data_IF_394829925191
#
_entry.id   IF_394829925191
#
_cell.length_a   1.000
_cell.length_b   1.000
_cell.length_c   1.000
_cell.angle_alpha   90.00
_cell.angle_beta   90.00
_cell.angle_gamma   90.00
#
_symmetry.space_group_name_H-M   'P 1'
#
loop_
_entity.id
_entity.type
_entity.pdbx_description
1 polymer ?
#
# COMPACT_ATOMS: atom_id res chain seq x y z
N UNK A 1 11.19 -43.12 -14.89
CA UNK A 1 10.52 -42.84 -16.22
C UNK A 1 8.98 -43.38 -15.80
N UNK A 2 8.24 -42.61 -15.50
CA UNK A 2 6.62 -42.92 -15.25
C UNK A 2 5.91 -43.24 -16.70
N UNK A 3 5.20 -44.59 -16.88
CA UNK A 3 4.48 -44.79 -17.53
C UNK A 3 3.24 -44.15 -17.80
N UNK A 4 2.71 -43.42 -18.86
CA UNK A 4 1.58 -42.89 -19.57
C UNK A 4 0.35 -43.67 -19.40
N UNK A 5 -0.88 -43.02 -18.47
CA UNK A 5 -1.62 -43.89 -18.54
C UNK A 5 -2.19 -44.05 -19.97
N UNK A 6 -2.67 -44.86 -20.24
CA UNK A 6 -3.50 -45.46 -22.24
C UNK A 6 -4.52 -44.46 -21.46
N UNK A 7 -5.10 -44.23 -20.89
CA UNK A 7 -6.58 -43.52 -20.90
C UNK A 7 -6.36 -41.93 -20.82
N UNK A 8 -5.24 -41.50 -20.37
CA UNK A 8 -5.01 -39.74 -21.00
C UNK A 8 -5.53 -39.21 -21.35
N UNK A 9 -5.44 -39.60 -23.12
CA UNK A 9 -6.34 -38.96 -24.30
C UNK A 9 -7.78 -38.98 -23.54
N UNK A 10 -8.31 -39.38 -23.12
CA UNK A 10 -9.90 -38.69 -22.66
C UNK A 10 -10.15 -38.84 -21.13
N UNK A 11 -9.01 -37.73 -20.40
CA UNK A 11 -9.23 -38.12 -19.82
C UNK A 11 -9.43 -36.25 -19.47
N UNK A 12 -10.31 -35.97 -18.17
CA UNK A 12 -10.75 -34.53 -18.11
C UNK A 12 -8.97 -33.61 -18.00
N UNK A 13 -8.82 -33.89 -17.70
CA UNK A 13 -7.43 -33.29 -17.43
C UNK A 13 -6.56 -32.88 -18.87
N UNK A 14 -6.36 -33.75 -20.15
CA UNK A 14 -6.26 -33.82 -21.06
C UNK A 14 -7.36 -32.65 -21.88
N UNK A 15 -8.67 -32.78 -21.80
CA UNK A 15 -9.22 -31.82 -22.59
C UNK A 15 -9.24 -29.99 -22.22
N UNK A 16 -9.45 -30.35 -20.56
CA UNK A 16 -9.01 -29.32 -19.96
C UNK A 16 -7.43 -28.55 -20.70
N UNK A 17 -6.76 -28.99 -20.48
CA UNK A 17 -4.99 -28.58 -21.46
C UNK A 17 -5.24 -27.81 -22.47
N UNK A 18 -6.00 -29.14 -23.63
CA UNK A 18 -5.84 -28.65 -24.88
C UNK A 18 -7.22 -27.29 -25.18
N UNK A 19 -7.94 -27.30 -24.39
CA UNK A 19 -8.83 -26.02 -23.82
C UNK A 19 -7.80 -24.85 -23.99
N UNK A 20 -6.99 -24.77 -23.03
CA UNK A 20 -6.12 -23.63 -22.15
C UNK A 20 -5.31 -23.32 -22.99
N UNK A 21 -4.82 -24.36 -24.42
CA UNK A 21 -3.62 -24.37 -25.31
C UNK A 21 -4.37 -23.72 -26.50
N UNK A 22 -5.76 -23.77 -26.81
CA UNK A 22 -6.68 -23.21 -28.17
C UNK A 22 -6.46 -24.32 -29.11
N UNK A 23 -6.20 -25.69 -28.82
CA UNK A 23 -6.28 -26.56 -29.55
C UNK A 23 -7.72 -27.27 -29.56
N UNK A 24 -8.89 -26.37 -31.03
CA UNK A 24 -9.84 -27.14 -30.86
C UNK A 24 -9.86 -28.86 -30.86
N UNK A 25 -10.89 -29.41 -30.33
CA UNK A 25 -10.51 -30.94 -30.40
C UNK A 25 -11.61 -31.21 -31.98
N UNK A 26 -11.00 -32.03 -33.08
CA UNK A 26 -11.05 -31.69 -34.21
C UNK A 26 -12.06 -33.02 -33.99
N UNK A 27 -12.90 -33.63 -33.71
CA UNK A 27 -14.02 -34.74 -32.89
C UNK A 27 -14.08 -35.02 -34.66
N UNK A 28 -13.28 -36.27 -35.53
CA UNK A 28 -13.23 -36.79 -36.68
C UNK A 28 -14.08 -37.94 -36.05
N UNK A 29 -15.38 -37.58 -36.45
CA UNK A 29 -16.83 -38.70 -36.55
C UNK A 29 -16.23 -38.98 -38.11
N UNK A 30 -15.89 -40.37 -37.93
CA UNK A 30 -16.02 -41.30 -39.02
C UNK A 30 -17.07 -41.58 -39.67
N UNK A 31 -17.71 -40.59 -40.65
CA UNK A 31 -18.98 -41.02 -41.58
C UNK A 31 -18.83 -41.72 -42.23
N UNK A 32 -19.58 -42.78 -42.27
CA UNK A 32 -19.97 -44.09 -43.21
C UNK A 32 -20.10 -43.45 -44.72
N UNK A 33 -19.28 -42.93 -45.38
CA UNK A 33 -20.02 -41.92 -46.23
C UNK A 33 -19.97 -42.81 -48.22
N UNK A 34 -19.72 -44.27 -47.85
CA UNK A 34 -19.67 -45.55 -48.80
C UNK A 34 -20.98 -45.81 -49.61
N UNK A 35 -22.47 -45.23 -49.07
CA UNK A 35 -23.66 -45.52 -49.51
C UNK A 35 -24.59 -45.12 -50.22
N UNK A 36 -23.67 -43.55 -50.60
CA UNK A 36 -25.19 -42.62 -51.10
C UNK A 36 -24.68 -42.57 -52.96
N UNK A 37 -25.87 -42.30 -53.33
CA UNK A 37 -25.85 -42.49 -54.99
C UNK A 37 -25.19 -40.83 -55.32
N UNK A 38 -24.56 -41.08 -56.39
CA UNK A 38 -24.13 -39.48 -57.15
C UNK A 38 -24.61 -38.37 -56.51
N UNK A 39 -25.96 -38.03 -56.89
CA UNK A 39 -27.68 -36.95 -56.96
C UNK A 39 -27.50 -37.37 -55.51
N UNK A 40 -27.81 -37.86 -54.60
CA UNK A 40 -28.27 -37.95 -53.22
C UNK A 40 -26.79 -37.07 -52.53
N UNK A 41 -25.00 -37.26 -53.07
CA UNK A 41 -24.23 -36.45 -52.42
C UNK A 41 -23.86 -35.48 -52.69
N UNK A 42 -24.09 -35.27 -53.86
CA UNK A 42 -25.06 -33.74 -54.60
C UNK A 42 -25.45 -32.54 -53.93
N UNK A 43 -26.67 -33.62 -53.54
CA UNK A 43 -28.03 -32.98 -52.62
C UNK A 43 -26.98 -32.26 -51.17
N UNK A 44 -26.65 -33.27 -50.62
CA UNK A 44 -26.31 -32.97 -49.33
C UNK A 44 -25.14 -32.43 -49.33
N UNK A 45 -24.40 -32.23 -50.29
CA UNK A 45 -23.27 -30.90 -50.43
C UNK A 45 -23.97 -29.68 -50.47
N UNK A 46 -24.61 -29.61 -51.26
CA UNK A 46 -25.31 -28.12 -51.42
C UNK A 46 -26.43 -27.67 -50.21
N UNK A 47 -26.58 -28.88 -49.70
CA UNK A 47 -27.69 -28.65 -47.94
C UNK A 47 -26.58 -28.02 -47.12
N UNK A 48 -25.51 -29.24 -46.99
CA UNK A 48 -24.23 -28.46 -46.29
C UNK A 48 -23.41 -26.76 -46.35
N UNK A 49 -23.22 -26.70 -48.03
CA UNK A 49 -22.76 -25.26 -48.00
C UNK A 49 -23.68 -24.47 -47.85
N UNK A 50 -25.28 -24.65 -47.88
CA UNK A 50 -26.57 -23.63 -47.30
C UNK A 50 -25.98 -23.66 -46.09
N UNK A 51 -25.48 -24.65 -44.79
CA UNK A 51 -25.75 -24.50 -43.54
C UNK A 51 -24.22 -23.92 -43.21
N UNK A 52 -23.09 -24.19 -43.74
CA UNK A 52 -22.32 -23.31 -43.95
C UNK A 52 -22.61 -22.03 -44.08
N UNK A 53 -23.08 -21.58 -45.11
CA UNK A 53 -23.24 -19.88 -45.40
C UNK A 53 -24.14 -19.36 -44.31
N UNK A 54 -25.35 -20.31 -44.07
CA UNK A 54 -26.45 -19.64 -43.02
C UNK A 54 -25.77 -19.72 -41.65
N UNK A 55 -24.59 -20.34 -41.29
CA UNK A 55 -23.61 -20.14 -40.11
C UNK A 55 -22.77 -19.16 -39.88
N UNK A 56 -21.75 -18.73 -40.93
CA UNK A 56 -21.41 -17.68 -41.08
C UNK A 56 -22.31 -16.79 -41.09
N UNK A 57 -23.49 -16.45 -41.66
CA UNK A 57 -24.10 -15.06 -41.53
C UNK A 57 -24.63 -15.01 -40.43
N UNK A 58 -24.93 -15.87 -39.06
CA UNK A 58 -25.64 -15.86 -37.78
C UNK A 58 -24.11 -15.76 -37.37
N UNK A 59 -23.00 -15.67 -37.23
CA UNK A 59 -21.81 -15.29 -36.81
C UNK A 59 -21.43 -14.36 -37.20
N UNK A 60 -21.23 -13.46 -38.32
CA UNK A 60 -21.27 -12.64 -38.80
C UNK A 60 -22.06 -11.70 -38.25
N UNK A 61 -23.73 -11.84 -38.11
CA UNK A 61 -24.39 -11.26 -37.36
C UNK A 61 -24.16 -11.01 -35.63
N UNK A 62 -24.38 -11.83 -35.00
CA UNK A 62 -23.74 -11.95 -34.00
C UNK A 62 -22.42 -11.04 -33.28
N UNK A 63 -21.03 -11.09 -33.92
CA UNK A 63 -20.14 -10.34 -34.31
C UNK A 63 -20.20 -8.87 -34.55
N UNK A 64 -21.63 -8.15 -35.28
CA UNK A 64 -21.96 -7.30 -35.30
C UNK A 64 -22.45 -6.78 -34.46
N UNK A 65 -23.75 -7.75 -33.76
CA UNK A 65 -24.47 -6.88 -32.36
C UNK A 65 -22.92 -6.98 -31.29
N UNK A 66 -22.53 -8.12 -31.21
CA UNK A 66 -21.69 -7.80 -29.95
C UNK A 66 -20.57 -6.77 -30.40
N UNK A 67 -20.43 -6.31 -31.24
CA UNK A 67 -19.43 -4.98 -31.22
C UNK A 67 -20.17 -3.39 -31.48
N UNK A 68 -21.59 -3.28 -31.85
CA UNK A 68 -22.31 -2.19 -31.68
C UNK A 68 -22.87 -2.01 -30.02
N UNK A 69 -22.66 -3.04 -29.26
CA UNK A 69 -23.58 -3.40 -27.72
C UNK A 69 -22.62 -2.69 -26.85
N UNK A 70 -21.50 -1.95 -26.77
CA UNK A 70 -21.12 -0.88 -26.27
C UNK A 70 -20.89 0.08 -26.54
N UNK A 71 -21.40 0.47 -27.77
CA UNK A 71 -22.23 2.02 -27.89
C UNK A 71 -23.20 2.37 -28.38
N UNK A 72 -24.24 1.68 -27.87
CA UNK A 72 -25.29 1.98 -27.77
C UNK A 72 -25.88 1.49 -26.16
N UNK A 73 -25.61 0.60 -25.47
CA UNK A 73 -26.25 0.06 -24.16
C UNK A 73 -25.54 -0.61 -22.85
N UNK A 74 -24.43 -0.91 -23.22
CA UNK A 74 -23.56 -1.83 -22.69
C UNK A 74 -23.00 -1.10 -21.53
N UNK A 75 -22.39 0.20 -21.96
CA UNK A 75 -22.01 0.96 -21.11
C UNK A 75 -22.52 1.24 -19.73
N UNK A 76 -23.94 1.91 -20.29
CA UNK A 76 -24.60 2.21 -19.28
C UNK A 76 -25.35 1.25 -18.22
N UNK A 77 -25.61 -0.01 -18.68
CA UNK A 77 -26.01 -1.21 -17.93
C UNK A 77 -24.67 -1.61 -16.93
N UNK A 78 -23.19 -1.73 -17.69
CA UNK A 78 -22.37 -1.97 -16.91
C UNK A 78 -22.11 -0.79 -15.57
N UNK A 79 -21.88 0.33 -16.06
CA UNK A 79 -21.92 1.33 -14.75
C UNK A 79 -23.01 1.47 -13.77
N UNK A 80 -24.47 1.35 -13.92
CA UNK A 80 -25.92 0.96 -13.48
C UNK A 80 -24.89 -0.45 -12.61
N UNK A 81 -24.85 -1.32 -13.32
CA UNK A 81 -24.56 -2.72 -12.01
C UNK A 81 -23.14 -2.42 -11.54
N UNK A 82 -22.21 -1.98 -12.02
CA UNK A 82 -21.29 -1.49 -11.17
C UNK A 82 -21.01 -0.73 -9.83
N UNK A 83 -22.38 0.79 -10.22
CA UNK A 83 -22.94 0.90 -9.03
C UNK A 83 -23.62 0.43 -7.88
N UNK A 84 -24.48 -0.66 -8.22
CA UNK A 84 -25.19 -1.59 -7.57
C UNK A 84 -24.21 -2.33 -6.71
N UNK A 85 -23.26 -2.78 -7.46
CA UNK A 85 -22.42 -3.42 -6.64
C UNK A 85 -21.32 -3.02 -6.17
N UNK A 86 -20.84 -2.05 -6.25
CA UNK A 86 -19.82 -1.15 -5.45
C UNK A 86 -20.65 -0.76 -3.91
N UNK A 87 -22.06 -0.47 -4.36
CA UNK A 87 -22.73 -0.08 -2.60
C UNK A 87 -23.10 -1.12 -2.10
N UNK A 88 -23.48 -2.52 -2.70
CA UNK A 88 -23.74 -3.76 -1.88
C UNK A 88 -22.44 -4.49 -1.48
N UNK A 89 -21.30 -3.80 -1.89
CA UNK A 89 -19.82 -4.26 -1.04
C UNK A 89 -20.03 -3.77 -0.45
N UNK A 90 -19.95 -2.32 -0.21
CA UNK A 90 -19.46 -1.34 0.98
C UNK A 90 -20.55 -1.77 2.05
N UNK A 91 -22.10 -1.78 1.83
CA UNK A 91 -23.24 -2.06 2.66
C UNK A 91 -22.29 -3.66 3.46
N UNK A 92 -22.17 -3.91 2.88
CA UNK A 92 -21.68 -5.33 3.14
C UNK A 92 -20.08 -5.31 4.71
N UNK A 93 -19.72 -4.41 3.58
CA UNK A 93 -18.02 -4.11 4.40
C UNK A 93 -18.39 -3.62 5.74
N UNK A 94 -19.44 -2.43 5.42
CA UNK A 94 -20.24 -1.54 6.74
C UNK A 94 -21.01 -2.50 7.92
N UNK A 95 -21.88 -3.21 7.35
CA UNK A 95 -22.58 -4.21 7.97
C UNK A 95 -21.42 -4.88 9.00
N UNK A 96 -20.66 -5.63 8.14
CA UNK A 96 -19.99 -6.58 9.08
C UNK A 96 -18.45 -5.82 9.94
N UNK A 97 -18.55 -4.60 9.84
CA UNK A 97 -18.04 -3.70 10.88
C UNK A 97 -18.86 -3.25 11.99
N UNK A 98 -19.81 -3.34 11.58
CA UNK A 98 -21.18 -3.03 12.86
C UNK A 98 -21.15 -4.11 13.37
N UNK A 99 -21.76 -5.73 12.89
CA UNK A 99 -21.66 -6.57 13.68
C UNK A 99 -20.17 -7.03 14.64
N UNK A 100 -19.42 -6.79 13.79
CA UNK A 100 -18.37 -6.78 14.92
C UNK A 100 -17.96 -6.10 15.78
N UNK A 101 -17.85 -5.02 15.76
CA UNK A 101 -18.45 -3.55 17.34
C UNK A 101 -19.63 -4.01 18.00
N UNK A 102 -20.91 -4.65 17.48
CA UNK A 102 -21.70 -4.90 18.20
C UNK A 102 -21.30 -6.70 19.55
N UNK A 103 -20.12 -7.22 18.82
CA UNK A 103 -19.80 -8.28 19.54
C UNK A 103 -18.64 -7.95 20.62
N UNK A 104 -17.90 -6.34 20.30
CA UNK A 104 -17.31 -6.04 21.16
C UNK A 104 -17.49 -6.25 22.74
N UNK A 105 -16.46 -7.13 23.68
CA UNK A 105 -16.54 -7.19 24.61
C UNK A 105 -17.27 -5.61 25.95
N UNK A 106 -17.81 -5.58 26.77
CA UNK A 106 -17.93 -4.57 27.30
C UNK A 106 -16.70 -4.05 28.11
N UNK A 107 -16.86 -2.71 28.25
CA UNK A 107 -15.22 -2.22 29.10
C UNK A 107 -15.43 -2.17 29.80
N UNK A 108 -13.79 -2.51 30.80
CA UNK A 108 -13.39 -2.66 32.45
C UNK A 108 -13.91 -4.35 32.93
N UNK A 109 -14.84 -5.01 31.53
CA UNK A 109 -14.66 -6.63 32.27
C UNK A 109 -13.56 -7.19 32.15
N UNK A 110 -13.50 -8.18 33.69
CA UNK A 110 -11.70 -9.16 34.05
C UNK A 110 -12.14 -9.99 32.88
N UNK A 111 -13.14 -10.52 32.38
CA UNK A 111 -13.34 -11.77 31.20
C UNK A 111 -13.12 -11.55 30.11
N UNK A 112 -12.49 -10.03 29.99
CA UNK A 112 -12.18 -10.04 28.29
C UNK A 112 -10.95 -10.46 28.07
N UNK A 113 -11.89 -10.94 26.24
CA UNK A 113 -10.27 -11.52 26.16
C UNK A 113 -8.77 -11.10 26.29
N UNK A 114 -8.86 -9.78 25.81
CA UNK A 114 -7.49 -8.68 26.24
C UNK A 114 -6.99 -9.52 27.37
N UNK A 115 -7.69 -9.67 28.52
CA UNK A 115 -6.52 -10.08 30.04
C UNK A 115 -6.36 -11.11 29.86
N UNK A 116 -5.58 -11.30 29.15
CA UNK A 116 -4.67 -12.79 29.08
C UNK A 116 -3.30 -12.81 29.63
N UNK A 117 -2.71 -13.61 29.65
CA UNK A 117 -1.10 -13.80 30.09
C UNK A 117 0.01 -12.84 29.02
N UNK A 118 -0.55 -12.70 28.16
CA UNK A 118 0.18 -11.74 27.16
C UNK A 118 0.25 -9.90 27.70
N UNK A 119 -1.19 -9.89 27.78
CA UNK A 119 -1.16 -8.00 28.34
C UNK A 119 -0.59 -8.40 29.60
N UNK A 120 -1.07 -9.55 30.80
CA UNK A 120 -0.21 -9.70 32.11
C UNK A 120 1.30 -9.35 32.27
N UNK A 121 1.87 -10.56 31.05
CA UNK A 121 3.26 -10.16 31.15
C UNK A 121 4.05 -8.90 30.71
N UNK A 122 3.31 -8.04 29.56
CA UNK A 122 3.15 -6.84 29.14
C UNK A 122 3.77 -5.39 30.40
N UNK A 123 2.30 -5.72 31.18
CA UNK A 123 2.36 -4.88 32.61
C UNK A 123 3.91 -5.37 34.09
N UNK A 124 3.61 -6.82 33.85
CA UNK A 124 4.40 -6.59 35.20
C UNK A 124 6.03 -6.83 34.81
N UNK A 125 6.46 -7.30 33.38
CA UNK A 125 7.51 -7.62 33.11
C UNK A 125 7.94 -6.24 32.09
N UNK A 126 7.11 -5.69 31.18
CA UNK A 126 7.58 -4.76 30.38
C UNK A 126 8.82 -4.03 31.17
N UNK A 127 8.76 -3.62 31.97
CA UNK A 127 10.31 -2.85 32.53
C UNK A 127 11.22 -3.41 32.25
N UNK A 128 11.50 -4.73 33.25
CA UNK A 128 12.61 -5.31 33.07
C UNK A 128 12.84 -6.11 31.86
N UNK A 129 12.06 -6.64 30.72
CA UNK A 129 12.50 -7.01 29.37
C UNK A 129 13.01 -5.71 28.63
N UNK A 130 12.42 -4.56 28.53
CA UNK A 130 12.33 -3.61 27.64
C UNK A 130 13.13 -2.36 28.20
N UNK A 131 13.05 -2.45 29.50
CA UNK A 131 13.70 -1.00 30.41
C UNK A 131 12.62 0.27 29.84
N UNK A 132 11.69 0.01 29.17
CA UNK A 132 11.03 2.06 28.80
C UNK A 132 10.06 1.52 30.36
N UNK A 133 9.91 2.26 30.44
CA UNK A 133 8.40 2.81 31.58
C UNK A 133 7.50 3.32 31.28
N UNK A 134 7.28 3.82 29.54
CA UNK A 134 6.62 4.06 29.06
C UNK A 134 5.93 2.39 28.47
N UNK A 135 4.89 2.06 28.56
CA UNK A 135 4.74 0.59 28.83
C UNK A 135 4.11 0.51 27.09
N UNK A 136 3.40 1.28 26.00
CA UNK A 136 3.19 1.34 25.29
C UNK A 136 4.12 1.49 24.23
N UNK A 137 4.92 2.52 24.44
CA UNK A 137 6.35 1.98 23.70
C UNK A 137 7.32 1.37 23.64
N UNK A 138 7.42 0.43 24.97
CA UNK A 138 8.17 -1.05 25.22
C UNK A 138 7.38 -2.07 24.15
N UNK A 139 5.49 -1.96 24.10
CA UNK A 139 5.34 -2.55 23.45
C UNK A 139 5.26 -2.74 22.30
N UNK A 140 4.96 -1.15 21.66
CA UNK A 140 5.65 -1.60 19.82
C UNK A 140 6.86 -1.27 19.78
N UNK A 141 7.54 -1.17 20.50
CA UNK A 141 9.04 -1.08 19.85
C UNK A 141 10.03 -1.73 20.15
N UNK A 142 9.52 -3.10 21.10
CA UNK A 142 10.11 -4.06 21.54
C UNK A 142 9.16 -5.20 20.79
N UNK A 143 8.04 -5.05 21.91
CA UNK A 143 7.15 -6.99 21.51
C UNK A 143 6.87 -7.21 20.36
N UNK A 144 6.23 -5.71 19.62
CA UNK A 144 5.40 -5.57 18.67
C UNK A 144 6.25 -4.38 17.45
N UNK A 145 7.80 -4.86 17.23
CA UNK A 145 7.94 -3.96 17.05
C UNK A 145 8.31 -4.64 15.06
N UNK A 146 7.82 -5.83 14.56
CA UNK A 146 7.28 -5.97 13.52
C UNK A 146 6.68 -5.46 12.77
N UNK A 147 5.47 -5.02 14.26
CA UNK A 147 4.39 -4.12 13.50
C UNK A 147 5.02 -2.94 12.93
N UNK A 148 5.26 -1.96 14.00
CA UNK A 148 5.95 -0.38 13.97
C UNK A 148 6.98 -0.71 12.66
N UNK A 149 7.68 -1.56 12.17
CA UNK A 149 8.32 -1.30 11.22
C UNK A 149 7.43 -1.78 10.33
N UNK A 150 6.68 -2.53 10.25
CA UNK A 150 5.30 -2.68 8.64
C UNK A 150 4.48 -1.67 8.90
N UNK A 151 4.23 -0.77 9.75
CA UNK A 151 3.65 0.75 9.46
C UNK A 151 4.86 1.82 8.92
N UNK A 152 6.02 1.71 9.47
CA UNK A 152 6.87 2.64 8.48
C UNK A 152 7.29 2.26 7.28
N UNK A 153 7.28 0.82 6.92
CA UNK A 153 7.27 0.29 5.63
C UNK A 153 6.15 0.89 4.63
N UNK A 154 4.84 0.73 5.02
CA UNK A 154 3.87 1.18 3.92
C UNK A 154 3.51 2.61 4.28
N UNK A 155 4.04 3.17 5.11
CA UNK A 155 4.04 4.90 4.81
C UNK A 155 4.79 5.60 3.92
N UNK A 156 6.37 4.58 3.85
CA UNK A 156 7.48 5.01 2.69
C UNK A 156 7.10 4.37 1.30
N UNK A 157 6.40 3.35 1.21
CA UNK A 157 5.64 2.75 -0.33
C UNK A 157 4.38 3.59 -0.14
N UNK A 158 3.81 4.04 0.51
CA UNK A 158 2.68 4.65 0.13
C UNK A 158 2.87 6.09 -0.60
N UNK A 159 3.81 6.67 -0.06
CA UNK A 159 4.40 8.12 -0.18
C UNK A 159 5.64 7.76 -1.86
N UNK A 160 5.70 6.39 -2.54
CA UNK A 160 6.59 5.92 -3.44
C UNK A 160 5.83 5.93 -4.43
N UNK A 161 4.41 4.93 -4.02
CA UNK A 161 2.96 5.40 -5.25
C UNK A 161 2.68 6.08 -5.28
N UNK A 162 2.40 7.28 -4.50
CA UNK A 162 2.11 8.27 -5.02
C UNK A 162 2.59 9.25 -6.04
N UNK A 163 4.15 9.47 -5.74
CA UNK A 163 5.27 9.90 -6.28
C UNK A 163 5.39 8.93 -7.74
N UNK A 164 5.21 7.70 -8.01
CA UNK A 164 5.51 7.33 -9.29
C UNK A 164 3.88 7.13 -10.31
N UNK A 165 2.82 8.01 -8.99
CA UNK A 165 1.54 8.24 -9.89
C UNK A 165 1.94 9.39 -10.47
N UNK A 166 1.72 10.29 -9.48
CA UNK A 166 2.17 11.85 -10.49
C UNK A 166 2.96 11.89 -11.04
N UNK A 167 4.38 11.51 -10.91
CA UNK A 167 5.11 11.46 -12.59
C UNK A 167 4.76 10.36 -13.30
N UNK A 168 3.57 9.56 -13.65
CA UNK A 168 3.30 9.02 -14.77
C UNK A 168 2.76 9.62 -15.63
N UNK A 169 2.12 10.51 -15.21
CA UNK A 169 1.02 12.04 -15.39
C UNK A 169 2.07 12.95 -16.89
N UNK A 170 3.38 12.82 -16.16
CA UNK A 170 4.28 13.87 -16.98
C UNK A 170 4.79 12.68 -18.65
N UNK A 171 4.38 11.46 -18.61
CA UNK A 171 5.29 10.69 -19.37
C UNK A 171 4.58 10.53 -21.06
N UNK A 172 4.27 11.88 -21.44
CA UNK A 172 3.93 11.92 -22.73
C UNK A 172 5.30 13.73 -23.43
N UNK A 173 6.02 13.13 -24.11
CA UNK A 173 6.87 13.48 -25.26
C UNK A 173 7.00 14.79 -25.25
N UNK A 174 7.10 15.55 -24.12
CA UNK A 174 7.28 17.32 -24.89
C UNK A 174 8.62 17.90 -24.09
N UNK A 175 9.06 18.60 -24.32
CA UNK A 175 10.66 18.98 -23.63
C UNK A 175 10.36 19.59 -22.70
N UNK A 176 11.08 18.52 -21.45
CA UNK A 176 10.98 18.21 -19.95
C UNK A 176 11.37 19.66 -19.21
N UNK A 177 12.32 20.39 -19.80
CA UNK A 177 12.93 21.41 -19.65
C UNK A 177 11.98 22.76 -19.51
N UNK A 178 10.77 22.61 -20.78
CA UNK A 178 9.91 23.46 -20.92
C UNK A 178 8.36 23.56 -20.17
N UNK A 179 8.29 22.43 -19.79
CA UNK A 179 7.59 22.06 -18.84
C UNK A 179 7.44 21.84 -17.30
N UNK A 180 8.53 22.12 -16.89
CA UNK A 180 9.54 22.55 -15.42
C UNK A 180 9.45 23.40 -14.95
N UNK A 181 9.82 24.17 -16.54
CA UNK A 181 9.40 25.81 -16.29
C UNK A 181 7.94 26.23 -16.23
N UNK A 182 7.21 25.98 -16.93
CA UNK A 182 5.93 26.47 -17.01
C UNK A 182 5.41 25.77 -15.49
N UNK A 183 5.40 24.55 -15.07
CA UNK A 183 5.16 24.22 -13.99
C UNK A 183 5.38 24.56 -12.40
N UNK A 184 6.94 25.41 -12.48
CA UNK A 184 7.73 26.06 -11.58
C UNK A 184 7.02 27.42 -12.17
N UNK A 185 6.37 27.86 -12.52
CA UNK A 185 6.42 28.96 -12.32
C UNK A 185 4.70 29.63 -12.19
N UNK A 186 3.84 28.16 -12.45
CA UNK A 186 2.56 27.93 -12.17
C UNK A 186 2.67 27.97 -10.17
N UNK A 187 3.31 27.29 -9.72
CA UNK A 187 3.68 26.90 -8.40
C UNK A 187 4.04 28.20 -7.68
N UNK A 188 4.75 28.85 -8.78
CA UNK A 188 4.94 30.48 -7.68
C UNK A 188 4.09 31.00 -7.67
N UNK A 189 3.04 31.08 -8.64
CA UNK A 189 1.63 31.90 -8.58
C UNK A 189 1.02 31.45 -7.62
N UNK A 190 1.16 30.21 -6.70
CA UNK A 190 0.46 29.67 -5.76
C UNK A 190 1.38 29.50 -4.36
N UNK A 191 2.28 30.48 -4.43
CA UNK A 191 3.44 30.81 -3.34
C UNK A 191 2.41 31.64 -2.27
N UNK A 192 2.53 32.17 -1.37
CA UNK A 192 2.13 32.74 -0.32
C UNK A 192 2.88 33.70 -0.74
N UNK A 193 1.87 34.88 -1.09
CA UNK A 193 2.48 35.90 -1.64
C UNK A 193 2.86 36.96 0.09
N UNK A 194 3.90 36.80 0.67
CA UNK A 194 4.79 37.56 1.51
C UNK A 194 3.41 37.98 3.00
N UNK A 195 2.24 36.99 3.29
CA UNK A 195 1.56 37.20 4.60
C UNK A 195 2.80 37.11 5.23
N UNK A 196 2.92 38.44 5.83
CA UNK A 196 4.11 38.90 6.76
C UNK A 196 3.60 38.49 8.08
N UNK A 197 2.04 38.30 8.64
CA UNK A 197 1.40 38.11 10.15
C UNK A 197 1.54 36.72 10.06
N UNK A 198 1.76 35.57 8.89
CA UNK A 198 2.02 33.90 8.79
C UNK A 198 3.25 34.17 8.95
N UNK A 199 4.18 34.64 8.22
CA UNK A 199 6.11 34.55 8.19
C UNK A 199 6.34 35.00 9.77
N UNK A 200 5.67 35.75 10.42
CA UNK A 200 6.08 36.70 11.71
C UNK A 200 5.45 35.15 12.85
N UNK A 201 4.44 34.86 12.34
CA UNK A 201 4.11 33.90 13.39
C UNK A 201 4.62 32.19 13.14
N UNK A 202 4.86 31.96 11.70
CA UNK A 202 5.85 30.92 11.41
C UNK A 202 7.31 30.73 12.23
N UNK A 203 7.83 31.80 11.81
CA UNK A 203 9.29 32.38 12.84
C UNK A 203 9.18 31.99 14.14
N UNK A 204 8.38 31.94 14.82
CA UNK A 204 8.08 31.88 16.04
C UNK A 204 7.27 30.61 16.87
N UNK A 205 6.68 29.85 16.20
CA UNK A 205 6.08 28.68 15.96
C UNK A 205 6.89 27.68 15.53
N UNK A 206 7.74 27.43 14.76
CA UNK A 206 8.35 26.49 13.59
C UNK A 206 9.72 25.46 14.95
N UNK A 207 10.36 26.69 15.54
CA UNK A 207 11.54 26.22 16.40
C UNK A 207 10.75 25.75 17.21
N UNK A 208 9.58 26.41 18.33
CA UNK A 208 9.32 25.47 19.27
C UNK A 208 8.36 24.12 18.58
N UNK A 209 7.78 23.77 17.28
CA UNK A 209 7.36 22.89 17.07
C UNK A 209 8.25 22.30 16.89
N UNK A 210 9.79 22.08 16.57
CA UNK A 210 10.90 21.41 16.36
C UNK A 210 10.78 20.43 17.49
N UNK A 211 11.70 21.95 18.59
CA UNK A 211 11.81 21.45 19.82
C UNK A 211 11.36 20.20 20.75
N UNK A 212 10.03 20.64 20.27
CA UNK A 212 8.71 19.30 21.33
C UNK A 212 8.47 18.16 20.79
N UNK A 213 8.65 18.28 19.34
CA UNK A 213 8.55 16.97 18.34
C UNK A 213 9.95 15.95 18.85
N UNK A 214 10.87 16.64 19.08
CA UNK A 214 12.23 16.51 18.83
C UNK A 214 12.41 15.46 20.40
N UNK A 215 11.69 16.49 21.29
CA UNK A 215 11.23 16.20 22.82
C UNK A 215 10.28 14.77 22.95
N UNK A 216 9.29 14.74 22.08
CA UNK A 216 8.43 13.67 22.23
C UNK A 216 8.90 12.52 21.81
N UNK A 217 9.97 12.62 20.68
CA UNK A 217 10.80 10.98 20.15
C UNK A 217 12.00 10.88 21.24
N UNK A 218 12.70 12.04 21.87
CA UNK A 218 13.46 11.39 22.51
C UNK A 218 13.56 10.80 24.03
N UNK A 219 11.89 11.42 24.24
CA UNK A 219 11.37 10.92 25.61
C UNK A 219 10.29 9.84 25.56
N UNK A 220 10.35 9.06 24.49
CA UNK A 220 8.72 8.19 23.85
C UNK A 220 9.38 7.24 24.86
N UNK A 221 10.29 6.65 25.58
CA UNK A 221 10.63 5.57 26.23
C UNK A 221 9.91 5.91 27.80
N UNK A 222 9.82 7.44 28.19
CA UNK A 222 9.60 7.65 29.15
C UNK A 222 8.16 8.22 29.48
N UNK A 223 7.84 8.99 28.72
CA UNK A 223 6.37 9.91 28.56
C UNK A 223 5.51 9.19 27.55
N UNK A 224 4.24 9.27 27.27
CA UNK A 224 3.35 9.24 26.45
C UNK A 224 3.67 10.32 25.07
N UNK A 225 3.86 9.17 24.05
CA UNK A 225 4.72 9.98 22.16
C UNK A 225 5.44 8.86 21.78
N UNK A 226 6.26 8.83 21.09
CA UNK A 226 7.34 8.41 20.35
C UNK A 226 7.53 8.61 19.24
N UNK A 227 8.49 7.81 18.45
CA UNK A 227 8.64 7.95 17.35
C UNK A 227 7.41 8.69 16.16
N UNK A 228 6.32 7.81 15.90
CA UNK A 228 5.36 8.41 15.31
C UNK A 228 4.45 9.95 15.71
N UNK A 229 4.29 10.18 17.07
CA UNK A 229 3.77 11.19 17.46
C UNK A 229 4.55 12.38 16.43
N UNK A 230 6.28 11.75 17.64
CA UNK A 230 6.65 13.60 17.37
C UNK A 230 7.07 13.38 16.26
N UNK A 231 7.10 12.23 15.20
CA UNK A 231 7.46 12.75 13.67
C UNK A 231 6.25 13.56 13.20
N UNK A 232 5.34 13.37 13.40
CA UNK A 232 4.11 14.07 12.87
C UNK A 232 4.09 15.32 13.43
N UNK A 233 4.18 15.65 14.22
CA UNK A 233 4.50 16.91 14.60
C UNK A 233 5.75 17.82 14.01
N UNK A 234 7.07 16.85 14.04
CA UNK A 234 8.04 17.59 13.47
C UNK A 234 7.77 17.99 11.82
N UNK A 235 7.12 17.26 10.67
CA UNK A 235 6.10 16.82 9.68
C UNK A 235 5.15 18.24 9.54
N UNK A 236 4.35 18.51 10.77
CA UNK A 236 3.57 19.89 10.63
C UNK A 236 4.14 20.56 10.85
N UNK A 237 4.98 20.70 11.58
CA UNK A 237 6.60 22.09 11.23
C UNK A 237 6.92 22.32 10.20
N UNK A 238 7.54 21.49 9.22
CA UNK A 238 7.46 21.15 8.11
C UNK A 238 6.77 22.43 7.15
N UNK A 239 5.69 22.21 6.97
CA UNK A 239 4.35 22.01 6.63
C UNK A 239 4.14 23.35 6.66
N UNK A 240 4.15 24.23 7.80
CA UNK A 240 3.88 25.10 8.54
C UNK A 240 5.06 25.79 7.59
N UNK A 241 6.03 25.73 8.08
CA UNK A 241 6.98 26.46 7.32
C UNK A 241 7.25 27.08 5.81
N UNK A 242 7.06 25.75 5.45
CA UNK A 242 6.74 25.69 3.90
C UNK A 242 5.75 27.06 3.18
N UNK A 243 4.41 26.26 4.13
CA UNK A 243 3.79 27.64 3.87
C UNK A 243 3.60 28.99 3.95
N UNK A 244 4.76 29.14 4.77
CA UNK A 244 4.88 30.43 5.40
C UNK A 244 6.07 31.14 4.67
N UNK A 245 6.97 30.65 3.73
CA UNK A 245 8.09 30.84 3.59
C UNK A 245 8.04 30.72 2.02
N UNK A 246 7.60 29.38 1.48
CA UNK A 246 7.64 29.23 -0.19
C UNK A 246 8.36 27.60 -0.15
N UNK A 247 8.14 27.24 -1.12
CA UNK A 247 9.53 26.09 -1.74
C UNK A 247 10.80 26.38 -2.06
N UNK A 248 11.00 27.87 -2.56
CA UNK A 248 12.50 27.94 -2.49
C UNK A 248 13.57 28.19 -1.46
N UNK A 249 12.96 28.49 -0.36
CA UNK A 249 13.79 28.56 1.18
C UNK A 249 13.66 26.81 1.77
N UNK A 250 12.35 26.04 1.47
CA UNK A 250 12.44 24.89 2.26
C UNK A 250 12.81 23.81 1.51
N UNK A 251 13.41 23.95 -0.14
CA UNK A 251 13.86 22.36 -1.30
C UNK A 251 15.54 23.44 -0.85
N UNK A 252 15.79 24.17 -0.18
CA UNK A 252 17.43 24.01 0.22
C UNK A 252 17.85 23.24 0.93
N UNK A 253 17.02 22.58 2.02
CA UNK A 253 17.12 21.64 3.45
C UNK A 253 16.67 20.48 2.85
N UNK A 254 15.28 20.50 2.45
CA UNK A 254 14.51 19.01 1.74
C UNK A 254 14.17 19.02 0.76
N UNK A 255 14.99 17.78 0.08
CA UNK A 255 15.03 17.57 -1.32
C UNK A 255 15.21 16.02 -1.39
N UNK A 256 14.69 15.89 -2.21
CA UNK A 256 14.17 14.12 -2.77
C UNK A 256 15.47 13.39 -2.13
N UNK A 257 16.82 13.84 -1.90
CA UNK A 257 17.61 12.85 -1.79
C UNK A 257 17.49 13.26 -0.85
N UNK A 258 17.60 14.01 0.24
CA UNK A 258 16.96 14.12 1.83
C UNK A 258 16.22 12.78 2.41
N UNK A 259 14.69 12.72 1.36
CA UNK A 259 13.94 12.29 1.95
C UNK A 259 14.53 10.71 1.54
N UNK A 260 14.71 10.42 0.56
CA UNK A 260 14.85 9.02 0.01
C UNK A 260 16.37 8.69 1.00
N UNK A 261 17.62 9.33 1.41
CA UNK A 261 18.33 9.20 2.63
C UNK A 261 18.22 8.91 3.74
N UNK A 262 17.28 9.56 4.24
CA UNK A 262 16.41 9.31 5.73
C UNK A 262 16.06 8.10 5.50
N UNK A 263 14.77 8.19 4.93
CA UNK A 263 14.06 6.93 5.17
C UNK A 263 14.42 5.81 4.62
N UNK A 264 15.83 5.76 3.68
CA UNK A 264 16.70 4.35 3.62
C UNK A 264 17.53 4.44 5.13
N UNK A 265 17.98 5.07 5.42
CA UNK A 265 18.73 5.19 6.61
C UNK A 265 18.10 4.39 7.44
N UNK A 266 16.92 5.48 7.82
CA UNK A 266 15.93 4.66 9.38
C UNK A 266 15.39 3.48 9.12
N UNK A 267 14.86 3.34 7.86
CA UNK A 267 14.50 1.84 7.81
C UNK A 267 15.36 0.70 8.44
N UNK A 268 16.49 1.22 7.42
CA UNK A 268 17.56 -0.22 7.27
C UNK A 268 18.22 -0.14 8.83
N UNK A 269 18.17 0.77 9.26
CA UNK A 269 18.60 1.00 10.74
C UNK A 269 18.01 0.66 11.69
N UNK A 270 16.48 0.57 11.21
CA UNK A 270 15.32 -0.07 12.29
C UNK A 270 15.78 -1.73 11.81
N UNK A 271 16.08 -1.91 10.85
CA UNK A 271 15.59 -3.34 10.16
C UNK A 271 16.88 -4.42 10.83
N UNK A 272 18.25 -3.34 10.45
CA UNK A 272 19.57 -3.86 11.50
C UNK A 272 19.63 -4.01 13.02
N UNK A 273 18.87 -2.94 13.80
CA UNK A 273 18.81 -3.34 15.11
C UNK A 273 18.02 -4.39 15.78
N UNK A 274 16.81 -4.48 15.55
CA UNK A 274 15.93 -5.35 15.17
C UNK A 274 16.07 -6.85 14.73
N UNK A 275 17.03 -6.81 13.64
CA UNK A 275 17.76 -8.16 13.57
C UNK A 275 18.68 -8.56 14.52
N UNK A 276 19.50 -7.56 14.84
CA UNK A 276 20.10 -7.81 15.74
C UNK A 276 19.48 -8.59 17.24
N UNK A 277 18.85 -7.82 17.52
CA UNK A 277 17.69 -8.14 18.50
C UNK A 277 17.39 -9.20 18.57
N UNK A 278 16.40 -9.78 17.86
CA UNK A 278 15.64 -11.15 17.30
C UNK A 278 17.09 -12.08 17.20
N UNK A 279 18.07 -11.87 16.68
CA UNK A 279 19.09 -13.15 16.12
C UNK A 279 19.94 -12.97 17.87
N UNK A 280 19.85 -12.35 18.54
CA UNK A 280 20.29 -12.72 20.20
C UNK A 280 19.58 -12.98 21.21
N UNK A 281 17.98 -12.82 20.75
CA UNK A 281 16.89 -12.92 22.05
C UNK A 281 16.82 -14.80 21.30
N UNK A 282 16.61 -15.27 19.77
CA UNK A 282 16.64 -16.55 19.50
C UNK A 282 17.57 -17.31 19.87
N UNK A 283 18.76 -17.39 20.08
CA UNK A 283 19.79 -17.95 19.93
C UNK A 283 20.13 -17.99 21.75
N UNK A 284 19.15 -17.50 22.70
CA UNK A 284 20.06 -16.95 24.24
C UNK A 284 20.92 -16.41 24.11
N UNK A 285 21.63 -15.30 23.57
CA UNK A 285 22.91 -14.83 23.56
C UNK A 285 22.50 -13.77 24.22
N UNK A 286 23.36 -13.38 25.02
CA UNK A 286 23.03 -12.02 26.11
C UNK A 286 23.29 -10.55 25.01
N UNK A 287 22.11 -9.80 24.88
CA UNK A 287 22.49 -8.61 24.05
C UNK A 287 23.22 -7.83 24.92
N UNK A 288 24.46 -7.72 24.32
CA UNK A 288 25.66 -6.40 24.07
C UNK A 288 25.03 -4.84 24.41
N UNK A 289 23.78 -4.25 23.97
CA UNK A 289 23.15 -3.23 24.03
C UNK A 289 22.56 -3.29 25.62
N UNK A 290 23.27 -2.41 26.35
CA UNK A 290 22.13 -2.30 27.78
C UNK A 290 20.97 -2.16 27.91
N UNK A 291 20.00 -2.17 28.74
CA UNK A 291 18.99 -1.80 29.18
C UNK A 291 18.98 -0.52 29.81
N UNK A 292 20.09 0.09 30.16
CA UNK A 292 20.52 1.18 31.64
C UNK A 292 19.74 1.21 32.92
N UNK A 293 19.24 2.45 33.40
CA UNK A 293 18.63 2.49 34.60
C UNK A 293 17.14 2.90 33.98
N UNK A 294 15.97 2.45 33.99
CA UNK A 294 14.65 2.82 33.80
C UNK A 294 14.45 4.33 34.88
N UNK A 295 14.07 5.10 33.81
CA UNK A 295 13.57 6.49 33.66
C UNK A 295 14.96 7.83 33.40
N UNK A 296 16.02 7.19 32.69
CA UNK A 296 17.03 7.81 32.47
C UNK A 296 16.74 8.11 31.00
N UNK A 297 17.34 9.19 30.01
CA UNK A 297 17.47 9.22 28.92
C UNK A 297 17.47 8.21 28.05
N UNK A 298 19.30 8.06 28.29
CA UNK A 298 19.76 6.58 27.91
C UNK A 298 19.79 5.73 28.59
N UNK A 299 18.28 5.03 28.67
CA UNK A 299 17.49 3.79 29.04
C UNK A 299 16.72 2.88 28.01
N UNK A 300 16.38 1.46 28.27
CA UNK A 300 15.53 1.04 27.02
C UNK A 300 16.56 0.47 25.83
N UNK A 301 17.49 0.50 26.10
CA UNK A 301 18.15 -0.20 24.91
C UNK A 301 18.09 0.61 23.38
N UNK A 302 17.26 -0.47 22.66
CA UNK A 302 17.33 -0.22 21.23
C UNK A 302 16.54 0.71 21.02
N UNK A 303 15.58 1.02 22.29
CA UNK A 303 14.10 2.03 21.82
C UNK A 303 14.40 3.07 21.48
N UNK A 304 15.26 3.86 21.85
CA UNK A 304 15.38 4.89 21.70
C UNK A 304 16.03 5.82 20.45
N UNK A 305 16.90 4.65 20.08
CA UNK A 305 17.13 4.39 18.22
C UNK A 305 16.04 3.92 17.58
N UNK A 306 15.58 3.36 18.06
CA UNK A 306 14.12 3.32 17.22
C UNK A 306 13.42 4.40 17.04
N UNK A 307 12.86 4.72 18.27
CA UNK A 307 12.08 6.15 17.72
C UNK A 307 12.59 7.45 17.34
N UNK A 308 14.18 7.35 16.91
CA UNK A 308 14.36 8.42 16.46
C UNK A 308 14.03 8.25 14.69
N UNK A 309 14.91 6.66 14.57
CA UNK A 309 14.42 6.11 12.93
C UNK A 309 12.79 6.45 11.86
N UNK A 310 11.86 5.89 13.53
CA UNK A 310 10.55 5.66 13.03
C UNK A 310 10.31 7.44 13.01
N UNK A 311 10.72 8.46 13.98
CA UNK A 311 10.24 9.72 13.85
C UNK A 311 10.84 10.33 12.82
N UNK A 312 12.06 10.35 12.42
CA UNK A 312 12.73 10.20 11.12
C UNK A 312 12.12 10.07 9.48
N UNK A 313 11.39 8.90 9.85
CA UNK A 313 10.63 8.74 8.58
C UNK A 313 9.74 8.97 8.48
N UNK A 314 8.45 9.06 9.60
CA UNK A 314 7.47 9.58 9.92
C UNK A 314 7.14 11.27 9.27
N UNK A 315 8.46 11.96 9.35
CA UNK A 315 8.22 13.79 9.27
C UNK A 315 8.50 13.65 8.24
N UNK A 316 9.21 12.72 7.64
CA UNK A 316 10.05 13.43 5.97
C UNK A 316 8.28 12.38 5.28
N UNK A 317 7.90 11.64 5.62
CA UNK A 317 6.84 11.10 4.34
C UNK A 317 5.67 11.88 4.85
N UNK A 318 5.32 12.79 5.78
CA UNK A 318 4.49 13.45 5.94
C UNK A 318 4.28 14.71 5.16
N UNK A 319 5.85 15.45 5.25
CA UNK A 319 5.91 16.63 4.50
C UNK A 319 6.17 16.33 3.05
N UNK A 320 6.39 14.78 2.71
CA UNK A 320 6.59 14.73 1.00
C UNK A 320 4.96 14.21 0.84
N UNK A 321 4.39 13.76 1.43
CA UNK A 321 2.70 13.77 0.90
C UNK A 321 2.36 15.37 0.74
N UNK A 322 2.28 16.38 1.12
CA UNK A 322 2.01 17.39 1.50
C UNK A 322 2.83 17.97 -0.30
N UNK A 323 4.14 17.96 -0.28
CA UNK A 323 4.63 18.56 -1.41
C UNK A 323 3.98 17.61 -2.38
N UNK A 324 4.21 16.23 -2.28
CA UNK A 324 3.54 16.19 -3.66
C UNK A 324 2.20 16.04 -4.12
N UNK A 325 1.30 16.14 -3.29
CA UNK A 325 -0.22 16.78 -3.54
C UNK A 325 -0.33 17.87 -3.98
N UNK A 326 0.48 18.94 -3.54
CA UNK A 326 0.87 21.00 -3.60
C UNK A 326 1.25 20.95 -5.15
N UNK A 327 2.85 19.97 -5.34
CA UNK A 327 3.51 20.54 -6.42
C UNK A 327 3.06 19.50 -7.63
N UNK A 328 2.87 18.09 -7.35
CA UNK A 328 3.18 17.06 -8.20
C UNK A 328 4.36 16.38 -8.15
N UNK A 329 5.84 17.29 -7.63
CA UNK A 329 6.94 17.14 -7.77
C UNK A 329 7.65 17.29 -6.50
N UNK A 330 8.96 16.95 -6.09
CA UNK A 330 10.07 17.38 -5.42
C UNK A 330 10.96 18.46 -5.56
#
# INVERSE_FOLDING_TARGET
MSKVRKDYEQSKWHRFSQWLNGEMPVEYKSSPEWHLTDEELSKKYEEDMERAKTAQRKEARLYAKYRSWPEEKGVHIYERVYRILAVLICLAVIGSLLITVSYLPEFGNSDNPVNNEVSKRYIEQGIQETGAVNIVTGMILDYRAFDTFGESHVLFIAVSCVFIILRLGIGKEKNIEDEKAKEAENDRLLEPKNDKILQKAAFFLVPIIFIFGIYVILFGHLSPGGGFSGGAIIGAGLILYLDAYGFQKTERFFTLKTFRVVSLAGLLTYAAAKSYSFFTGANHIKSIIPLGIPGHILSSGLILVLNICVGAVVSCTMYAFYVLFRKGDF
#
